data_IF_883854864095
#
_entry.id   IF_883854864095
#
_cell.length_a   1.000
_cell.length_b   1.000
_cell.length_c   1.000
_cell.angle_alpha   90.00
_cell.angle_beta   90.00
_cell.angle_gamma   90.00
#
_symmetry.space_group_name_H-M   'P 1'
#
loop_
_entity.id
_entity.type
_entity.pdbx_description
1 polymer ?
#
# COMPACT_ATOMS: atom_id res chain seq x y z
N UNK A 1 22.62 14.61 25.55
CA UNK A 1 21.30 15.42 24.75
C UNK A 1 21.91 14.21 23.25
N UNK A 2 20.69 13.76 23.39
CA UNK A 2 21.26 12.67 21.64
C UNK A 2 20.19 13.44 20.51
N UNK A 3 20.99 14.04 19.76
CA UNK A 3 20.22 14.87 18.51
C UNK A 3 20.21 13.83 17.49
N UNK A 4 18.98 13.36 17.22
CA UNK A 4 18.04 13.07 16.24
C UNK A 4 17.99 13.40 14.79
N UNK A 5 18.63 13.37 13.53
CA UNK A 5 18.83 14.22 12.88
C UNK A 5 17.76 13.32 11.60
N UNK A 6 16.74 14.01 11.25
CA UNK A 6 16.29 13.74 9.84
C UNK A 6 16.90 13.64 9.03
N UNK A 7 17.44 12.36 8.47
CA UNK A 7 17.75 12.27 7.27
C UNK A 7 16.39 12.17 6.00
N UNK A 8 16.36 12.84 5.43
CA UNK A 8 15.10 12.79 4.23
C UNK A 8 15.73 12.21 3.05
N UNK A 9 15.64 11.07 2.37
CA UNK A 9 16.45 10.56 1.22
C UNK A 9 17.87 10.13 1.72
N UNK A 10 18.15 9.36 3.21
CA UNK A 10 19.74 9.17 3.03
C UNK A 10 20.52 8.12 2.07
N UNK A 11 21.35 8.32 1.22
CA UNK A 11 21.73 7.68 -0.25
C UNK A 11 21.46 6.55 -0.32
N UNK A 12 19.56 6.77 -1.06
CA UNK A 12 18.96 5.75 -1.27
C UNK A 12 20.06 4.10 -1.76
N UNK A 13 20.18 3.38 -1.55
CA UNK A 13 20.35 2.00 -1.93
C UNK A 13 19.88 1.93 -3.49
N UNK A 14 20.33 2.26 -4.33
CA UNK A 14 19.79 2.35 -5.76
C UNK A 14 18.69 1.51 -6.60
N UNK A 15 18.72 0.47 -5.74
CA UNK A 15 17.84 -0.95 -5.91
C UNK A 15 16.82 -0.81 -4.73
N UNK A 16 16.40 0.15 -3.99
CA UNK A 16 15.28 -0.16 -3.27
C UNK A 16 14.86 1.62 -2.80
N UNK A 17 13.41 1.03 -3.45
CA UNK A 17 12.32 2.29 -3.26
C UNK A 17 11.59 1.68 -2.13
N UNK A 18 11.11 3.39 -1.17
CA UNK A 18 10.67 3.15 -0.19
C UNK A 18 9.19 4.54 -0.36
N UNK A 19 8.00 4.34 -0.56
CA UNK A 19 6.98 5.19 -0.52
C UNK A 19 5.97 4.76 0.57
N UNK A 20 4.85 5.67 0.77
CA UNK A 20 4.09 6.03 1.57
C UNK A 20 2.91 6.94 0.91
N UNK A 21 1.42 6.18 0.82
CA UNK A 21 0.27 7.07 0.43
C UNK A 21 -0.91 7.02 1.14
N UNK A 22 -1.31 8.23 1.17
CA UNK A 22 -2.08 9.13 2.33
C UNK A 22 -3.31 8.91 1.12
N UNK A 23 -4.55 8.74 1.53
CA UNK A 23 -5.93 9.05 0.89
C UNK A 23 -6.86 9.37 1.96
N UNK A 24 -6.77 10.50 1.87
CA UNK A 24 -8.46 11.17 2.94
C UNK A 24 -9.46 10.90 1.81
N UNK A 25 -11.10 10.81 2.06
CA UNK A 25 -12.03 10.79 1.48
C UNK A 25 -12.49 11.91 0.89
N UNK A 26 -12.79 12.35 -0.54
CA UNK A 26 -12.78 13.09 -1.28
C UNK A 26 -14.98 13.48 -1.40
N UNK A 27 -15.68 12.11 -1.13
CA UNK A 27 -16.84 12.70 -1.11
C UNK A 27 -17.85 11.52 -0.17
N UNK A 28 -19.15 11.92 -0.32
CA UNK A 28 -19.76 10.90 1.00
C UNK A 28 -19.85 9.65 1.01
N UNK A 29 -19.77 9.15 -0.31
CA UNK A 29 -19.31 7.52 -0.01
C UNK A 29 -18.66 7.07 0.29
N UNK A 30 -17.00 7.62 -0.19
CA UNK A 30 -15.97 7.20 0.68
C UNK A 30 -15.56 7.68 2.46
N UNK A 31 -16.36 8.88 2.38
CA UNK A 31 -16.60 9.40 3.90
C UNK A 31 -17.19 7.58 4.66
N UNK A 32 -17.95 6.98 4.22
CA UNK A 32 -18.59 5.89 4.64
C UNK A 32 -17.56 4.83 4.85
N UNK A 33 -16.66 4.83 4.41
CA UNK A 33 -15.15 3.66 4.34
C UNK A 33 -14.46 4.38 5.38
N UNK A 34 -13.91 5.66 5.33
CA UNK A 34 -13.22 6.37 6.14
C UNK A 34 -11.75 6.48 5.08
N UNK A 35 -10.69 7.00 5.50
CA UNK A 35 -9.28 7.01 5.34
C UNK A 35 -8.56 6.31 5.07
N UNK A 36 -7.33 6.19 4.06
CA UNK A 36 -6.85 5.04 3.64
C UNK A 36 -5.17 5.00 3.88
N UNK A 37 -4.64 4.79 4.64
CA UNK A 37 -2.82 4.65 4.38
C UNK A 37 -2.17 3.61 4.21
N UNK A 38 -1.23 3.82 3.15
CA UNK A 38 0.02 2.82 2.92
C UNK A 38 1.07 3.06 3.30
N UNK A 39 1.97 2.24 3.00
CA UNK A 39 3.71 2.12 3.51
C UNK A 39 3.82 0.56 2.15
N UNK A 40 5.02 1.03 1.51
CA UNK A 40 5.56 0.20 0.49
C UNK A 40 7.00 0.11 0.62
N UNK A 41 7.63 -1.13 0.79
CA UNK A 41 9.24 -0.91 0.25
C UNK A 41 8.96 -2.07 -0.53
N UNK A 42 10.24 -1.86 -1.93
CA UNK A 42 10.38 -2.91 -2.76
C UNK A 42 11.94 -2.95 -2.89
N UNK A 43 12.98 -3.95 -2.84
CA UNK A 43 14.18 -4.56 -2.45
C UNK A 43 14.47 -4.88 -3.70
N UNK A 44 15.72 -4.57 -4.53
CA UNK A 44 16.09 -5.05 -5.79
C UNK A 44 15.25 -4.95 -6.62
N UNK A 45 15.19 -3.62 -6.99
CA UNK A 45 14.34 -2.62 -7.91
C UNK A 45 15.03 -2.69 -8.84
N UNK A 46 14.37 -2.92 -10.34
CA UNK A 46 14.59 -2.89 -12.02
C UNK A 46 13.88 -1.86 -12.34
N UNK A 47 14.54 -0.65 -13.46
CA UNK A 47 14.35 -0.08 -13.87
C UNK A 47 12.71 0.35 -13.66
N UNK A 48 12.00 -0.96 -14.22
CA UNK A 48 10.74 -1.26 -15.17
C UNK A 48 10.08 -1.09 -13.72
N UNK A 49 10.54 -1.42 -13.06
CA UNK A 49 9.23 -1.83 -11.21
C UNK A 49 9.57 -0.53 -10.72
N UNK A 50 10.03 0.92 -11.50
CA UNK A 50 10.12 2.00 -9.78
C UNK A 50 8.77 2.78 -9.54
N UNK A 51 7.73 2.62 -10.83
CA UNK A 51 6.29 2.54 -10.57
C UNK A 51 5.27 1.57 -10.17
N UNK A 52 5.97 0.53 -9.24
CA UNK A 52 5.06 -0.92 -9.00
C UNK A 52 4.30 -0.52 -7.60
N UNK A 53 5.15 0.35 -6.86
CA UNK A 53 4.53 0.64 -5.49
C UNK A 53 3.18 1.93 -5.63
N UNK A 54 3.82 3.19 -6.63
CA UNK A 54 2.49 3.30 -7.19
C UNK A 54 1.21 2.92 -7.71
N UNK A 55 1.42 1.76 -8.66
CA UNK A 55 0.36 1.05 -9.45
C UNK A 55 -0.59 0.06 -8.41
N UNK A 56 0.46 0.04 -7.21
CA UNK A 56 -0.56 -1.20 -6.24
C UNK A 56 -1.05 -0.33 -5.20
N UNK A 57 -0.22 0.94 -4.80
CA UNK A 57 -1.74 1.80 -4.36
C UNK A 57 -2.52 2.41 -4.59
N UNK A 58 -2.52 2.62 -6.51
CA UNK A 58 -3.55 3.03 -7.01
C UNK A 58 -4.89 1.48 -6.83
N UNK A 59 -4.54 0.64 -7.21
CA UNK A 59 -5.68 -0.61 -7.52
C UNK A 59 -6.02 -0.39 -5.55
N UNK A 60 -5.40 -0.63 -5.17
CA UNK A 60 -6.35 -0.37 -3.47
C UNK A 60 -7.12 0.69 -3.42
N UNK A 61 -6.36 1.58 -3.82
CA UNK A 61 -7.65 3.15 -3.55
C UNK A 61 -8.59 2.75 -4.20
N UNK A 62 -8.66 2.37 -5.94
CA UNK A 62 -10.00 2.25 -6.58
C UNK A 62 -10.95 1.25 -6.06
N UNK A 63 -10.10 0.32 -5.43
CA UNK A 63 -11.47 -0.93 -4.80
C UNK A 63 -12.09 -0.24 -3.77
N UNK A 64 -11.38 -0.25 -2.82
CA UNK A 64 -11.45 0.36 -1.41
C UNK A 64 -12.14 1.59 -1.48
N UNK A 65 -12.30 2.34 -2.60
CA UNK A 65 -13.72 3.32 -2.55
C UNK A 65 -14.56 3.38 -3.67
N UNK A 66 -14.55 2.19 -3.97
CA UNK A 66 -15.47 1.61 -5.08
C UNK A 66 -16.95 2.09 -4.40
N UNK A 67 -18.23 2.86 -4.79
CA UNK A 67 -19.40 2.88 -4.36
C UNK A 67 -20.27 1.85 -4.13
N UNK A 68 -20.14 1.94 -2.62
CA UNK A 68 -20.93 0.52 -1.88
C UNK A 68 -21.19 1.04 -0.90
N UNK A 69 -22.29 0.18 -0.39
CA UNK A 69 -23.06 0.05 0.98
C UNK A 69 -22.06 -0.59 1.87
N UNK A 70 -20.82 -0.95 1.80
CA UNK A 70 -19.97 -1.96 2.27
C UNK A 70 -19.94 -1.08 3.45
N UNK A 71 -18.96 -2.47 4.98
CA UNK A 71 -18.28 -1.57 6.27
C UNK A 71 -16.95 -1.43 5.67
N UNK A 72 -16.34 -0.74 6.07
CA UNK A 72 -14.56 -0.07 6.06
C UNK A 72 -14.17 -1.74 6.48
N UNK A 73 -14.50 -2.97 6.62
CA UNK A 73 -13.46 -4.15 7.10
C UNK A 73 -14.03 -4.60 5.38
N UNK A 74 -14.98 -4.85 4.88
CA UNK A 74 -15.62 -5.25 3.87
C UNK A 74 -14.87 -4.60 2.68
N UNK A 75 -14.91 -3.45 2.47
CA UNK A 75 -13.94 -2.52 1.72
C UNK A 75 -12.73 -2.98 1.38
N UNK A 76 -12.50 -3.18 2.58
CA UNK A 76 -10.49 -3.25 2.76
C UNK A 76 -9.99 -4.83 2.37
N UNK A 77 -11.07 -5.77 2.77
CA UNK A 77 -10.84 -7.27 2.41
C UNK A 77 -10.92 -7.04 0.61
N UNK A 78 -12.07 -6.49 -0.24
CA UNK A 78 -12.29 -6.91 -1.42
C UNK A 78 -11.04 -6.15 -1.69
N UNK A 79 -10.61 -4.94 -1.60
CA UNK A 79 -9.45 -4.66 -1.73
C UNK A 79 -8.64 -5.26 -1.91
N UNK A 80 -7.99 -6.01 -0.90
CA UNK A 80 -6.89 -7.06 -0.29
C UNK A 80 -7.00 -8.44 -1.52
N UNK A 81 -8.25 -8.49 -1.81
CA UNK A 81 -8.25 -9.81 -3.05
C UNK A 81 -7.94 -9.36 -3.96
N UNK A 82 -8.49 -7.95 -4.70
CA UNK A 82 -8.55 -7.32 -6.06
C UNK A 82 -6.73 -7.21 -5.96
N UNK A 83 -6.41 -6.37 -5.04
CA UNK A 83 -4.53 -6.35 -4.88
C UNK A 83 -3.71 -7.69 -5.77
N UNK A 84 -4.24 -8.88 -4.56
CA UNK A 84 -3.76 -10.54 -5.32
C UNK A 84 -4.41 -11.04 -6.58
N UNK A 85 -4.76 -10.67 -6.98
CA UNK A 85 -5.62 -10.55 -8.26
C UNK A 85 -4.67 -9.70 -8.97
N UNK A 86 -4.40 -8.74 -8.99
CA UNK A 86 -3.47 -8.14 -9.79
C UNK A 86 -2.19 -8.55 -9.91
N UNK A 87 -1.48 -8.50 -8.70
CA UNK A 87 0.03 -9.36 -8.22
C UNK A 87 0.06 -10.63 -8.96
N UNK A 88 -1.16 -11.33 -8.74
CA UNK A 88 -1.21 -12.42 -9.98
C UNK A 88 -0.59 -12.76 -11.54
N UNK A 89 -1.65 -11.41 -11.79
CA UNK A 89 -1.58 -11.24 -13.29
C UNK A 89 0.02 -10.75 -13.80
N UNK A 90 0.51 -9.78 -12.86
CA UNK A 90 1.84 -9.57 -12.90
C UNK A 90 2.79 -10.41 -12.81
N UNK A 91 3.03 -11.46 -11.93
CA UNK A 91 3.54 -12.66 -11.55
C UNK A 91 3.48 -13.98 -13.41
N UNK A 92 1.96 -14.01 -14.10
CA UNK A 92 1.50 -14.47 -14.82
C UNK A 92 2.42 -13.82 -15.80
N UNK A 93 2.34 -12.69 -16.12
CA UNK A 93 3.39 -12.09 -17.27
C UNK A 93 4.84 -11.97 -17.44
N UNK A 94 5.26 -12.82 -16.27
CA UNK A 94 6.53 -13.26 -16.18
C UNK A 94 7.73 -12.20 -15.78
N UNK A 95 6.92 -10.93 -14.96
CA UNK A 95 7.34 -9.82 -13.56
C UNK A 95 7.10 -10.73 -12.75
N UNK A 96 8.17 -11.14 -11.88
CA UNK A 96 8.57 -11.93 -10.87
C UNK A 96 9.03 -11.27 -9.32
N UNK A 97 9.89 -9.95 -10.46
CA UNK A 97 10.90 -9.49 -9.43
C UNK A 97 10.98 -9.06 -7.82
N UNK A 98 9.11 -8.53 -8.02
CA UNK A 98 8.72 -8.05 -7.10
C UNK A 98 8.18 -9.22 -5.57
N UNK A 99 8.45 -10.75 -5.79
CA UNK A 99 8.21 -11.62 -5.03
C UNK A 99 9.31 -12.06 -4.29
N UNK A 100 8.80 -12.26 -2.53
CA UNK A 100 9.70 -11.85 -1.85
C UNK A 100 10.91 -10.78 -1.54
N UNK A 101 10.56 -9.50 -2.00
CA UNK A 101 10.92 -8.14 -2.16
C UNK A 101 10.39 -7.18 -1.69
N UNK A 102 9.21 -7.45 -2.06
CA UNK A 102 8.00 -6.28 -1.31
C UNK A 102 7.67 -6.50 -0.02
N UNK A 103 7.30 -5.48 0.48
CA UNK A 103 7.00 -5.08 1.95
C UNK A 103 6.10 -4.39 1.70
N UNK A 104 5.09 -4.58 2.39
CA UNK A 104 3.45 -3.49 1.83
C UNK A 104 2.73 -3.74 3.39
N UNK A 105 2.36 -2.21 3.90
CA UNK A 105 1.37 -2.31 4.93
C UNK A 105 0.16 -1.49 4.06
N UNK A 106 -0.94 -1.71 4.48
CA UNK A 106 -2.30 -1.17 4.31
C UNK A 106 -3.28 -0.67 5.63
N UNK A 107 -3.28 -0.05 5.77
CA UNK A 107 -4.06 0.72 7.11
C UNK A 107 -5.39 1.60 6.64
N UNK A 108 -6.56 1.18 7.28
CA UNK A 108 -8.39 1.97 6.67
C UNK A 108 -8.40 2.11 8.64
N UNK A 109 -8.54 3.93 7.90
CA UNK A 109 -9.17 4.94 9.91
C UNK A 109 -10.41 4.89 9.54
N UNK A 110 -11.29 4.53 10.29
CA UNK A 110 -12.71 5.53 10.07
C UNK A 110 -13.04 5.35 12.18
N UNK A 111 -13.46 6.51 12.25
CA UNK A 111 -14.35 6.75 13.63
C UNK A 111 -12.83 6.08 14.74
N UNK A 112 -11.34 6.50 14.70
CA UNK A 112 -10.47 5.81 15.55
C UNK A 112 -10.91 4.31 15.28
N UNK A 113 -11.80 3.60 14.88
CA UNK A 113 -11.19 2.18 14.25
C UNK A 113 -10.05 2.07 13.29
N UNK A 114 -8.99 1.48 13.36
CA UNK A 114 -7.88 0.69 12.54
C UNK A 114 -7.75 -0.40 12.39
N UNK A 115 -8.29 -0.47 10.68
CA UNK A 115 -8.44 -2.11 10.43
C UNK A 115 -6.73 -2.24 9.46
N UNK A 116 -5.92 -3.09 9.61
CA UNK A 116 -4.66 -3.33 8.90
C UNK A 116 -4.62 -4.27 8.17
N UNK A 117 -3.91 -4.95 7.33
CA UNK A 117 -3.12 -5.64 6.59
C UNK A 117 -1.67 -5.56 6.34
N UNK A 118 -0.72 -6.89 6.42
CA UNK A 118 0.45 -6.23 6.16
C UNK A 118 0.93 -8.08 5.17
N UNK A 119 2.12 -7.23 4.37
CA UNK A 119 2.86 -8.30 3.82
C UNK A 119 4.58 -8.12 4.11
N UNK A 120 5.19 -9.11 4.19
CA UNK A 120 6.51 -8.67 4.46
C UNK A 120 7.03 -8.41 5.57
N UNK A 121 8.30 -7.63 5.81
CA UNK A 121 9.02 -7.36 6.53
C UNK A 121 8.42 -6.30 7.69
N UNK A 122 7.20 -5.60 7.12
CA UNK A 122 6.90 -4.39 8.19
C UNK A 122 6.74 -5.00 9.50
N UNK A 123 6.86 -4.44 10.09
CA UNK A 123 6.24 -4.23 11.66
C UNK A 123 5.38 -2.97 12.07
N UNK A 124 4.85 -3.28 12.74
CA UNK A 124 3.44 -2.57 13.59
C UNK A 124 3.58 -2.38 14.74
N UNK A 125 3.72 -1.59 15.53
CA UNK A 125 3.84 -1.38 16.63
C UNK A 125 2.49 -1.63 17.86
#
# INVERSE_FOLDING_TARGET
MQVFEFHFNPKLKPDLIFDSFCYEPENIYERRVGSLYMAGVLKNVLPQNLRFLDNLAKVVKERYYTPTLHSPEKSLKESLQRTNDFLERIAKSGNVNWLGNLSFAILSLRNFELNFAKVGDFKIF
#
